data_IF_119058845600
#
_entry.id   IF_119058845600
#
_cell.length_a   1.000
_cell.length_b   1.000
_cell.length_c   1.000
_cell.angle_alpha   90.00
_cell.angle_beta   90.00
_cell.angle_gamma   90.00
#
_symmetry.space_group_name_H-M   'P 1'
#
loop_
_entity.id
_entity.type
_entity.pdbx_description
1 polymer ?
#
# COMPACT_ATOMS: atom_id res chain seq x y z
N UNK A 1 32.35 24.70 -51.07
CA UNK A 1 30.80 23.33 -50.97
C UNK A 1 30.89 22.79 -49.85
N UNK A 2 30.41 22.30 -49.11
CA UNK A 2 28.75 22.62 -48.47
C UNK A 2 28.44 21.19 -48.13
N UNK A 3 27.90 20.79 -46.67
CA UNK A 3 26.74 19.71 -46.46
C UNK A 3 27.87 18.68 -46.46
N UNK A 4 26.95 17.60 -45.22
CA UNK A 4 26.21 17.52 -44.20
C UNK A 4 26.71 16.32 -43.26
N UNK A 5 26.56 15.86 -42.24
CA UNK A 5 26.24 16.27 -40.92
C UNK A 5 26.64 15.96 -39.51
N UNK A 6 26.47 16.17 -38.40
CA UNK A 6 26.45 15.56 -36.86
C UNK A 6 24.78 15.43 -36.31
N UNK A 7 24.32 14.37 -36.05
CA UNK A 7 23.77 14.18 -34.68
C UNK A 7 24.80 13.13 -34.10
N UNK A 8 24.56 13.41 -32.58
CA UNK A 8 24.69 12.96 -31.29
C UNK A 8 23.44 11.72 -31.14
N UNK A 9 23.35 10.80 -30.52
CA UNK A 9 22.82 10.09 -29.47
C UNK A 9 23.51 8.87 -28.75
N UNK A 10 23.02 8.49 -27.26
CA UNK A 10 23.80 7.23 -26.13
C UNK A 10 24.72 7.42 -25.87
N UNK A 11 25.53 8.25 -24.73
CA UNK A 11 25.48 8.03 -23.42
C UNK A 11 25.57 9.49 -22.44
N UNK A 12 24.29 9.03 -21.82
CA UNK A 12 24.52 9.68 -20.33
C UNK A 12 22.95 9.20 -19.76
N UNK A 13 23.13 9.44 -18.04
CA UNK A 13 21.82 9.68 -17.24
C UNK A 13 22.05 8.02 -16.53
N UNK A 14 22.92 7.69 -15.51
CA UNK A 14 23.08 6.51 -14.52
C UNK A 14 24.03 7.19 -13.85
N UNK A 15 24.31 8.14 -12.91
CA UNK A 15 25.03 8.92 -11.95
C UNK A 15 24.30 10.24 -11.26
N UNK A 16 23.46 10.74 -10.69
CA UNK A 16 23.60 11.56 -9.84
C UNK A 16 23.01 11.26 -8.58
N UNK A 17 24.10 11.33 -7.67
CA UNK A 17 24.77 11.29 -6.26
C UNK A 17 24.05 12.37 -5.83
N UNK A 18 22.88 12.03 -4.53
CA UNK A 18 22.52 13.21 -3.80
C UNK A 18 22.97 13.72 -2.67
N UNK A 19 24.08 15.13 -2.94
CA UNK A 19 24.77 15.64 -1.84
C UNK A 19 24.03 16.55 -1.26
N UNK A 20 23.51 16.35 0.16
CA UNK A 20 23.03 17.26 0.61
C UNK A 20 23.72 18.14 0.97
N UNK A 21 23.53 19.45 0.98
CA UNK A 21 24.05 20.83 1.12
C UNK A 21 23.33 21.83 2.46
N UNK A 22 23.97 21.53 3.42
CA UNK A 22 23.71 22.36 4.51
C UNK A 22 24.20 23.81 4.40
N UNK A 23 23.06 24.35 4.02
CA UNK A 23 23.28 25.67 3.81
C UNK A 23 23.04 26.60 5.59
N UNK A 24 23.63 26.79 6.25
CA UNK A 24 23.39 27.46 7.88
C UNK A 24 23.39 28.93 7.77
N UNK A 25 22.54 29.51 7.81
CA UNK A 25 22.22 30.84 7.63
C UNK A 25 22.30 31.76 8.75
N UNK A 26 23.50 32.64 8.84
CA UNK A 26 23.66 32.92 11.07
C UNK A 26 22.52 34.34 10.66
N UNK A 27 21.91 34.37 11.34
CA UNK A 27 20.99 35.83 12.04
C UNK A 27 22.45 36.63 12.66
N UNK A 28 22.49 37.71 12.21
CA UNK A 28 23.19 38.57 12.73
C UNK A 28 22.22 39.91 13.00
N UNK A 29 22.42 40.34 14.08
CA UNK A 29 21.95 40.94 14.87
C UNK A 29 22.25 42.72 15.01
N UNK A 30 22.01 43.77 14.27
CA UNK A 30 22.58 44.99 14.73
C UNK A 30 21.30 46.28 14.45
N UNK A 31 21.15 46.99 15.34
CA UNK A 31 20.53 47.93 15.73
C UNK A 31 20.37 49.27 15.69
N UNK A 32 19.93 50.20 15.04
CA UNK A 32 19.33 51.29 15.46
C UNK A 32 18.32 52.31 14.88
N UNK A 33 17.19 52.58 15.92
CA UNK A 33 16.35 53.97 15.72
C UNK A 33 16.63 54.95 14.67
N UNK A 34 15.07 54.91 13.88
CA UNK A 34 14.72 56.53 14.42
C UNK A 34 12.99 56.38 14.31
N UNK A 35 12.59 57.63 15.12
CA UNK A 35 11.28 57.77 15.26
C UNK A 35 10.69 58.87 14.41
N UNK A 36 9.35 58.84 14.26
CA UNK A 36 8.35 59.81 14.06
C UNK A 36 7.17 59.61 14.34
N UNK A 37 5.87 59.98 15.04
CA UNK A 37 4.86 59.91 15.06
C UNK A 37 4.24 60.83 13.17
N UNK A 38 2.77 60.20 13.20
CA UNK A 38 1.98 61.19 12.20
C UNK A 38 0.57 60.27 12.25
N UNK A 39 -0.43 60.43 13.10
CA UNK A 39 -1.45 61.14 12.24
C UNK A 39 -2.33 60.52 11.92
N UNK A 40 -3.64 60.09 12.09
CA UNK A 40 -4.71 60.26 11.71
C UNK A 40 -5.17 61.44 11.27
N UNK A 41 -6.05 61.40 10.54
CA UNK A 41 -7.35 62.54 10.39
C UNK A 41 -8.63 61.77 10.64
N UNK A 42 -9.45 61.84 11.09
CA UNK A 42 -10.88 61.54 10.72
C UNK A 42 -12.00 61.75 9.63
N UNK A 43 -12.84 61.22 9.19
CA UNK A 43 -13.63 62.14 8.58
C UNK A 43 -14.94 61.50 8.63
N UNK A 44 -15.95 62.32 8.96
CA UNK A 44 -17.17 61.34 9.21
C UNK A 44 -18.40 61.29 8.10
N UNK A 45 -19.37 60.59 7.88
CA UNK A 45 -21.00 60.25 7.87
C UNK A 45 -21.10 60.68 6.15
N UNK A 46 -21.76 59.90 5.83
CA UNK A 46 -23.16 59.63 5.08
C UNK A 46 -23.79 58.89 5.07
N UNK A 47 -24.82 58.36 6.15
CA UNK A 47 -25.72 57.44 6.09
C UNK A 47 -26.49 56.79 5.00
N UNK A 48 -26.48 55.94 4.70
CA UNK A 48 -27.74 55.67 3.68
C UNK A 48 -28.19 54.77 4.65
N UNK A 49 -29.56 54.13 5.15
CA UNK A 49 -30.75 53.76 5.54
C UNK A 49 -31.49 52.54 4.47
N UNK A 50 -31.22 51.34 4.46
CA UNK A 50 -31.43 50.49 3.62
C UNK A 50 -32.10 49.86 4.81
N UNK A 51 -33.66 49.94 4.29
CA UNK A 51 -34.53 49.02 5.34
C UNK A 51 -34.30 47.49 5.35
N UNK A 52 -34.62 47.12 6.45
CA UNK A 52 -34.59 46.05 6.96
C UNK A 52 -35.73 45.08 6.48
N UNK A 53 -35.87 44.06 5.16
CA UNK A 53 -36.89 43.55 5.23
C UNK A 53 -36.87 42.15 6.16
N UNK A 54 -37.97 41.65 6.46
CA UNK A 54 -38.26 40.71 7.20
C UNK A 54 -37.58 39.18 6.97
N UNK A 55 -37.68 38.67 7.85
CA UNK A 55 -36.47 37.20 8.04
C UNK A 55 -37.65 36.06 6.93
N UNK A 56 -36.91 36.03 5.92
CA UNK A 56 -37.22 34.92 5.21
C UNK A 56 -37.11 33.21 6.24
N UNK A 57 -38.38 32.34 6.46
CA UNK A 57 -37.84 31.17 7.23
C UNK A 57 -36.72 30.61 6.85
N UNK A 58 -36.28 30.21 7.50
CA UNK A 58 -35.30 28.71 7.87
C UNK A 58 -35.63 27.90 6.95
N UNK A 59 -34.75 27.90 5.72
CA UNK A 59 -35.07 26.76 4.68
C UNK A 59 -34.53 25.43 5.20
N UNK A 60 -35.87 24.22 5.65
CA UNK A 60 -35.64 23.28 6.32
C UNK A 60 -34.61 21.85 5.60
N UNK A 61 -33.57 21.09 5.90
CA UNK A 61 -32.82 20.30 5.76
C UNK A 61 -33.19 19.79 4.17
N UNK A 62 -32.95 20.27 3.21
CA UNK A 62 -32.62 19.64 2.29
C UNK A 62 -33.55 18.35 1.95
N UNK A 63 -34.40 18.03 1.79
CA UNK A 63 -35.08 16.16 1.43
C UNK A 63 -34.11 16.15 -0.32
N UNK A 64 -32.91 14.60 0.19
CA UNK A 64 -32.65 13.82 -0.91
C UNK A 64 -33.49 13.64 -1.58
N UNK A 65 -33.58 14.60 -2.80
CA UNK A 65 -34.71 14.69 -3.79
C UNK A 65 -34.37 13.42 -4.93
N UNK A 66 -35.10 12.20 -5.38
CA UNK A 66 -35.00 11.73 -6.32
C UNK A 66 -34.35 11.20 -7.78
N UNK A 67 -32.98 11.87 -8.02
CA UNK A 67 -32.29 12.06 -8.67
C UNK A 67 -30.85 11.10 -8.11
N UNK A 68 -30.77 11.66 -6.38
CA UNK A 68 -29.30 10.74 -5.25
C UNK A 68 -29.87 9.25 -5.62
N UNK A 69 -31.33 8.99 -6.15
CA UNK A 69 -31.51 7.21 -5.85
C UNK A 69 -31.29 6.69 -6.94
N UNK A 70 -31.36 6.76 -7.54
CA UNK A 70 -31.09 6.18 -9.34
C UNK A 70 -29.34 6.31 -8.88
N UNK A 71 -28.29 7.08 -8.90
CA UNK A 71 -27.02 6.65 -8.67
C UNK A 71 -26.53 6.15 -7.55
N UNK A 72 -27.74 5.56 -6.53
CA UNK A 72 -27.14 4.77 -5.38
C UNK A 72 -27.33 3.38 -5.71
N UNK A 73 -28.19 2.61 -5.98
CA UNK A 73 -28.53 1.67 -6.97
C UNK A 73 -27.46 1.25 -8.13
N UNK A 74 -27.66 2.36 -8.89
CA UNK A 74 -26.90 1.71 -10.44
C UNK A 74 -25.03 1.74 -10.31
N UNK A 75 -24.48 0.30 -10.34
CA UNK A 75 -23.17 0.40 -10.02
C UNK A 75 -22.33 1.37 -11.13
N UNK A 76 -21.05 1.83 -10.51
CA UNK A 76 -19.81 2.36 -11.41
C UNK A 76 -19.48 1.54 -12.31
N UNK A 77 -19.30 1.82 -13.80
CA UNK A 77 -18.71 1.36 -14.95
C UNK A 77 -17.51 0.42 -14.26
N UNK A 78 -17.50 -1.02 -14.70
CA UNK A 78 -16.30 -1.77 -14.47
C UNK A 78 -15.34 -1.36 -15.66
N UNK A 79 -14.30 -1.03 -14.72
CA UNK A 79 -13.28 -0.35 -16.12
C UNK A 79 -12.67 -2.10 -16.95
N UNK A 80 -12.50 -1.90 -17.69
CA UNK A 80 -12.17 -3.07 -19.07
C UNK A 80 -12.91 -4.42 -18.42
N UNK A 81 -14.33 -4.89 -18.79
CA UNK A 81 -15.20 -6.15 -18.70
C UNK A 81 -14.52 -6.74 -20.67
N UNK A 82 -13.36 -7.23 -21.07
CA UNK A 82 -13.01 -8.09 -21.73
C UNK A 82 -12.27 -9.25 -21.14
N UNK A 83 -12.77 -10.14 -21.73
CA UNK A 83 -11.96 -11.34 -21.13
C UNK A 83 -10.45 -11.31 -21.29
N UNK A 84 -9.50 -10.54 -21.96
CA UNK A 84 -8.25 -10.30 -22.01
C UNK A 84 -7.99 -9.18 -21.04
N UNK A 85 -8.55 -8.79 -20.36
CA UNK A 85 -8.33 -7.46 -19.66
C UNK A 85 -7.78 -8.17 -18.10
N UNK A 86 -8.72 -9.21 -17.30
CA UNK A 86 -8.41 -9.92 -16.24
C UNK A 86 -7.48 -10.41 -15.80
N UNK A 87 -6.51 -10.87 -16.71
CA UNK A 87 -5.19 -11.60 -16.81
C UNK A 87 -3.93 -11.06 -17.39
N UNK A 88 -3.28 -10.02 -16.94
CA UNK A 88 -2.15 -9.84 -17.60
C UNK A 88 -1.08 -11.08 -17.84
N UNK A 89 -0.60 -11.25 -18.40
CA UNK A 89 0.16 -12.39 -19.15
C UNK A 89 1.63 -12.37 -18.44
N UNK A 90 2.27 -13.38 -18.06
CA UNK A 90 2.89 -13.16 -16.87
C UNK A 90 4.41 -12.58 -16.83
N UNK A 91 4.58 -12.46 -18.46
CA UNK A 91 5.53 -11.11 -18.80
C UNK A 91 5.41 -9.68 -18.22
N UNK A 92 4.15 -9.17 -18.28
CA UNK A 92 3.34 -7.95 -17.68
C UNK A 92 2.94 -8.08 -16.43
N UNK A 93 3.32 -8.56 -15.88
CA UNK A 93 2.75 -8.31 -14.23
C UNK A 93 4.09 -8.10 -13.33
N UNK A 94 4.05 -6.63 -12.20
CA UNK A 94 4.30 -5.47 -12.39
C UNK A 94 5.07 -4.75 -13.57
N UNK A 95 4.35 -5.14 -14.64
CA UNK A 95 4.32 -4.09 -16.09
C UNK A 95 2.53 -3.65 -16.37
N UNK A 96 2.06 -3.03 -15.50
CA UNK A 96 0.40 -2.69 -15.15
C UNK A 96 0.18 -1.64 -16.39
N UNK A 97 -0.89 -1.92 -17.11
CA UNK A 97 -0.87 -0.97 -18.60
C UNK A 97 -0.61 0.60 -18.59
N UNK A 98 -0.46 1.65 -19.21
CA UNK A 98 0.23 2.55 -20.06
C UNK A 98 -1.83 3.17 -19.45
N UNK A 99 -2.07 3.57 -18.60
CA UNK A 99 -2.70 4.73 -18.21
C UNK A 99 -1.80 5.75 -17.16
N UNK A 100 -1.88 7.10 -17.85
CA UNK A 100 -0.57 8.02 -18.07
C UNK A 100 0.44 8.72 -16.72
N UNK A 101 -0.34 8.50 -15.57
CA UNK A 101 -0.24 9.02 -14.18
C UNK A 101 -0.39 8.01 -13.31
N UNK A 102 0.45 7.28 -12.99
CA UNK A 102 0.02 6.10 -11.39
C UNK A 102 0.90 5.55 -11.31
N UNK A 103 2.19 6.50 -11.00
CA UNK A 103 3.53 5.90 -10.73
C UNK A 103 3.48 5.28 -9.12
N UNK A 104 2.52 6.07 -8.21
CA UNK A 104 2.46 5.80 -7.17
C UNK A 104 1.61 4.52 -6.96
N UNK A 105 0.86 4.11 -7.12
CA UNK A 105 0.26 2.68 -6.63
C UNK A 105 0.62 1.79 -7.81
N UNK A 106 0.97 2.07 -8.69
CA UNK A 106 1.97 0.89 -9.55
C UNK A 106 3.54 0.94 -8.87
N UNK A 107 3.89 1.38 -8.19
CA UNK A 107 4.95 1.30 -7.05
C UNK A 107 4.37 0.24 -5.89
N UNK A 108 3.61 0.46 -5.26
CA UNK A 108 2.35 -0.38 -4.41
C UNK A 108 2.46 -1.90 -5.25
N UNK A 109 1.83 -1.57 -6.19
CA UNK A 109 0.84 -3.13 -7.08
C UNK A 109 2.61 -3.91 -7.10
N UNK A 110 4.05 -3.20 -7.46
CA UNK A 110 5.21 -3.89 -7.84
C UNK A 110 5.89 -4.38 -6.55
N UNK A 111 5.28 -3.94 -5.05
CA UNK A 111 6.28 -4.35 -3.89
C UNK A 111 5.01 -5.67 -3.58
N UNK A 112 3.89 -5.58 -3.57
CA UNK A 112 2.97 -6.32 -3.56
C UNK A 112 3.34 -7.85 -4.15
N UNK A 113 4.49 -7.86 -4.93
CA UNK A 113 4.32 -9.11 -5.60
C UNK A 113 5.93 -9.75 -5.03
N UNK A 114 6.52 -9.44 -4.08
CA UNK A 114 7.41 -9.50 -3.35
C UNK A 114 7.21 -10.30 -2.13
N UNK A 115 7.74 -11.69 -2.25
CA UNK A 115 7.43 -12.79 -0.90
C UNK A 115 6.94 -12.49 0.48
N UNK A 116 8.21 -11.36 0.93
CA UNK A 116 8.35 -11.08 1.77
C UNK A 116 7.31 -10.15 2.69
N UNK A 117 7.29 -9.11 1.73
CA UNK A 117 6.25 -7.95 1.92
C UNK A 117 4.54 -8.56 1.33
N UNK A 118 4.31 -9.27 1.02
CA UNK A 118 2.64 -9.87 0.57
C UNK A 118 2.55 -10.84 1.69
N UNK A 119 3.32 -11.92 2.21
CA UNK A 119 3.21 -12.63 3.48
C UNK A 119 3.12 -11.60 4.79
N UNK A 120 4.11 -10.92 5.01
CA UNK A 120 3.91 -9.96 6.06
C UNK A 120 2.80 -8.75 6.07
N UNK A 121 1.84 -8.94 4.92
CA UNK A 121 0.23 -8.03 4.73
C UNK A 121 0.04 -8.86 4.97
N UNK A 122 -0.39 -10.08 4.50
CA UNK A 122 -1.63 -11.12 4.78
C UNK A 122 -1.53 -11.67 6.06
N UNK A 123 -0.46 -12.07 6.77
CA UNK A 123 -0.51 -11.94 8.40
C UNK A 123 -0.94 -10.82 9.30
N UNK A 124 -0.81 -9.37 9.34
CA UNK A 124 -0.98 -8.22 9.36
C UNK A 124 -2.69 -8.51 9.12
N UNK A 125 -2.90 -8.47 7.77
CA UNK A 125 -4.72 -8.73 7.80
C UNK A 125 -4.94 -9.90 8.58
N UNK A 126 -4.84 -11.03 8.26
CA UNK A 126 -5.27 -12.28 9.64
C UNK A 126 -5.48 -12.05 10.69
N UNK A 127 -4.41 -11.14 11.36
CA UNK A 127 -4.40 -10.75 13.06
C UNK A 127 -5.31 -10.03 13.39
N UNK A 128 -5.42 -8.64 12.09
CA UNK A 128 -6.68 -7.90 12.51
C UNK A 128 -7.93 -8.65 12.38
N UNK A 129 -8.34 -9.31 11.50
CA UNK A 129 -9.86 -10.10 11.56
C UNK A 129 -10.36 -10.92 12.41
N UNK A 130 -8.95 -11.57 13.52
CA UNK A 130 -8.95 -12.52 15.11
C UNK A 130 -9.89 -11.51 15.90
N UNK A 131 -9.37 -10.06 15.67
CA UNK A 131 -9.98 -9.12 16.76
C UNK A 131 -11.34 -9.35 17.18
N UNK A 132 -11.94 -9.15 18.48
CA UNK A 132 -13.14 -9.11 18.59
C UNK A 132 -13.68 -7.58 18.42
N UNK A 133 -15.16 -7.35 17.89
CA UNK A 133 -15.76 -6.06 18.06
C UNK A 133 -17.41 -6.34 18.60
N UNK A 134 -18.04 -5.05 18.33
CA UNK A 134 -19.41 -5.33 18.59
C UNK A 134 -20.09 -3.83 17.84
N UNK A 135 -21.27 -4.06 18.03
CA UNK A 135 -22.03 -2.42 17.42
C UNK A 135 -22.84 -1.73 19.03
N UNK A 136 -22.05 -0.75 18.83
CA UNK A 136 -22.12 0.19 20.17
C UNK A 136 -23.15 1.27 19.66
N UNK A 137 -24.87 1.40 20.83
CA UNK A 137 -25.64 2.43 20.14
C UNK A 137 -26.97 2.09 21.52
N UNK A 138 -28.06 2.77 20.95
CA UNK A 138 -29.08 2.61 21.64
C UNK A 138 -29.51 0.65 21.47
N UNK A 139 -30.41 0.30 21.84
CA UNK A 139 -31.00 -1.12 21.70
C UNK A 139 -31.61 -1.38 20.42
N UNK A 140 -32.71 -0.14 20.41
CA UNK A 140 -33.41 -0.24 19.38
C UNK A 140 -32.55 0.21 17.88
N UNK A 141 -31.30 1.11 17.90
CA UNK A 141 -30.80 1.13 16.57
C UNK A 141 -29.85 -0.08 16.46
N UNK A 142 -28.91 -0.30 17.28
CA UNK A 142 -28.56 -1.21 17.50
C UNK A 142 -29.44 -2.60 16.69
N UNK A 143 -30.65 -2.49 16.90
CA UNK A 143 -31.69 -3.43 16.40
C UNK A 143 -31.78 -3.55 15.08
N UNK A 144 -32.05 -2.06 14.74
CA UNK A 144 -32.27 -1.50 13.44
C UNK A 144 -30.71 -1.68 12.32
N UNK A 145 -29.41 -1.39 12.96
CA UNK A 145 -28.96 -1.46 12.24
C UNK A 145 -28.18 -3.43 11.70
N UNK A 146 -28.29 -4.17 12.60
CA UNK A 146 -27.97 -5.47 12.55
C UNK A 146 -29.03 -6.04 11.66
N UNK A 147 -30.68 -5.78 11.55
CA UNK A 147 -31.45 -6.17 10.27
C UNK A 147 -30.94 -5.39 8.99
N UNK A 148 -29.87 -4.20 8.74
CA UNK A 148 -29.98 -3.73 7.76
C UNK A 148 -28.43 -3.98 7.38
N UNK A 149 -27.92 -5.15 7.86
CA UNK A 149 -26.63 -5.51 7.63
C UNK A 149 -26.76 -7.02 7.60
N UNK A 150 -27.81 -7.65 7.85
CA UNK A 150 -27.80 -8.94 8.16
C UNK A 150 -27.26 -9.89 6.80
N UNK A 151 -27.80 -8.98 5.55
CA UNK A 151 -27.54 -9.83 4.14
C UNK A 151 -26.11 -9.13 3.63
N UNK A 152 -25.34 -8.31 4.19
CA UNK A 152 -23.94 -7.93 4.17
C UNK A 152 -22.88 -8.87 4.57
N UNK A 153 -21.74 -9.10 3.83
CA UNK A 153 -20.77 -10.05 4.28
C UNK A 153 -20.15 -8.51 5.19
N UNK A 154 -20.18 -8.91 6.56
CA UNK A 154 -19.16 -8.27 7.48
C UNK A 154 -17.46 -8.51 7.05
N UNK A 155 -17.45 -9.70 7.05
CA UNK A 155 -16.16 -10.48 7.03
C UNK A 155 -15.29 -9.75 5.72
N UNK A 156 -15.84 -10.19 4.92
CA UNK A 156 -15.31 -9.61 3.37
C UNK A 156 -15.34 -8.62 3.06
N UNK A 157 -16.18 -7.20 3.86
CA UNK A 157 -16.05 -6.05 3.93
C UNK A 157 -14.55 -5.46 4.97
N UNK A 158 -14.56 -6.01 5.70
CA UNK A 158 -13.51 -5.66 7.03
C UNK A 158 -12.14 -5.71 5.94
N UNK A 159 -11.91 -7.40 5.60
CA UNK A 159 -10.56 -7.27 4.81
C UNK A 159 -10.41 -6.52 3.83
N UNK A 160 -11.34 -6.04 2.83
CA UNK A 160 -11.36 -5.31 1.86
C UNK A 160 -11.53 -3.77 2.50
N UNK A 161 -11.46 -3.43 3.47
CA UNK A 161 -11.57 -2.36 4.09
C UNK A 161 -10.24 -2.24 4.47
N UNK A 162 -9.32 -2.58 4.88
CA UNK A 162 -8.30 -3.62 5.64
C UNK A 162 -7.07 -2.77 4.58
N UNK A 163 -7.38 -3.06 3.49
CA UNK A 163 -6.39 -2.93 2.24
C UNK A 163 -5.95 -1.32 2.27
N UNK A 164 -6.44 -0.28 2.91
CA UNK A 164 -6.59 0.87 3.12
C UNK A 164 -4.54 0.63 3.74
N UNK A 165 -4.53 -0.08 3.81
CA UNK A 165 -3.18 -0.14 4.55
C UNK A 165 -1.78 -0.10 3.55
N UNK A 166 -2.17 -1.23 2.47
CA UNK A 166 -1.24 -0.76 1.51
C UNK A 166 -1.15 0.37 0.52
N UNK A 167 -2.19 0.77 -0.14
CA UNK A 167 -2.72 1.79 -1.16
C UNK A 167 -3.15 3.18 -0.18
N UNK A 168 -3.02 3.15 1.01
CA UNK A 168 -3.41 3.96 1.57
C UNK A 168 -4.91 4.87 1.28
N UNK A 169 -5.34 4.58 0.46
CA UNK A 169 -6.73 4.90 0.37
C UNK A 169 -7.12 3.66 -0.70
N UNK A 170 -8.29 3.33 -0.11
CA UNK A 170 -9.01 2.62 -1.00
C UNK A 170 -10.38 2.56 -0.86
N UNK A 171 -11.14 3.06 -2.03
CA UNK A 171 -12.31 3.19 -2.37
C UNK A 171 -13.44 2.27 -2.45
N UNK A 172 -14.39 1.72 -1.50
CA UNK A 172 -15.35 1.01 -1.42
C UNK A 172 -16.39 1.23 -2.30
N UNK A 173 -17.18 1.02 -3.26
CA UNK A 173 -18.41 0.88 -3.64
C UNK A 173 -19.48 0.03 -2.91
N UNK A 174 -20.65 1.00 -2.84
CA UNK A 174 -21.65 0.58 -1.80
C UNK A 174 -22.51 0.33 -2.78
N UNK A 175 -22.95 -0.65 -3.09
CA UNK A 175 -24.54 -1.07 -3.99
C UNK A 175 -25.54 -1.12 -3.05
N UNK A 176 -27.03 0.07 -3.47
CA UNK A 176 -27.94 0.05 -2.11
C UNK A 176 -29.03 -0.53 -2.86
N UNK A 177 -30.36 -1.41 -2.06
CA UNK A 177 -31.84 -1.56 -2.75
C UNK A 177 -32.78 -1.15 -1.97
N UNK A 178 -33.52 -0.71 -2.70
CA UNK A 178 -34.89 -0.10 -1.73
C UNK A 178 -36.28 -0.63 -2.20
N UNK A 179 -36.11 -1.42 -2.86
CA UNK A 179 -37.01 -2.48 -3.89
C UNK A 179 -38.28 -3.00 -2.63
N UNK A 180 -37.80 -3.49 -1.55
CA UNK A 180 -38.72 -4.10 -0.20
C UNK A 180 -38.75 -3.34 0.62
N UNK A 181 -38.48 -2.01 1.11
CA UNK A 181 -38.75 -1.24 2.70
C UNK A 181 -37.60 -0.37 2.40
N UNK A 182 -36.76 -0.53 3.49
CA UNK A 182 -35.21 0.46 3.75
C UNK A 182 -34.55 0.56 3.12
N UNK A 183 -34.26 1.24 2.72
CA UNK A 183 -32.80 1.30 2.08
C UNK A 183 -31.82 0.53 2.88
N UNK A 184 -31.51 -0.69 2.63
CA UNK A 184 -30.14 -1.70 2.93
C UNK A 184 -28.95 -1.48 1.65
N UNK A 185 -27.79 -1.80 2.45
CA UNK A 185 -26.87 -2.07 1.28
C UNK A 185 -26.67 -3.71 1.19
N UNK A 186 -26.51 -3.98 -0.11
CA UNK A 186 -26.66 -5.29 -0.89
C UNK A 186 -25.18 -5.88 -0.89
N UNK A 187 -24.48 -4.87 -1.56
CA UNK A 187 -22.61 -5.11 -1.88
C UNK A 187 -22.27 -3.96 -1.79
N UNK A 188 -20.78 -4.60 -0.97
CA UNK A 188 -19.85 -3.80 -1.26
C UNK A 188 -18.84 -4.00 -1.67
N UNK A 189 -17.93 -3.98 -2.51
CA UNK A 189 -17.24 -4.00 -3.48
C UNK A 189 -15.80 -3.04 -3.51
N UNK A 190 -14.98 -3.68 -3.27
CA UNK A 190 -13.38 -2.79 -3.31
C UNK A 190 -13.01 -2.22 -5.02
N UNK A 191 -13.00 -1.49 -5.48
CA UNK A 191 -12.32 -0.54 -6.65
C UNK A 191 -11.23 -0.21 -6.55
N UNK A 192 -10.16 -0.08 -7.71
CA UNK A 192 -9.14 0.12 -7.76
C UNK A 192 -8.90 1.81 -7.41
N UNK A 193 -8.09 2.17 -6.57
CA UNK A 193 -8.27 3.62 -6.17
C UNK A 193 -8.21 4.55 -7.71
N UNK A 194 -7.16 3.87 -8.28
CA UNK A 194 -6.51 4.70 -9.76
C UNK A 194 -8.15 5.39 -10.40
N UNK A 195 -9.05 5.02 -10.40
CA UNK A 195 -10.07 5.36 -10.48
C UNK A 195 -10.81 6.59 -9.91
N UNK A 196 -10.23 6.87 -8.95
CA UNK A 196 -10.85 8.27 -7.80
C UNK A 196 -9.90 9.13 -7.74
N UNK A 197 -10.52 10.32 -7.97
CA UNK A 197 -9.69 11.73 -7.27
C UNK A 197 -10.31 11.71 -5.88
N UNK A 198 -9.75 12.67 -4.97
CA UNK A 198 -10.12 13.56 -3.79
C UNK A 198 -9.90 14.98 -3.98
N UNK A 199 -10.49 15.52 -3.53
CA UNK A 199 -9.99 17.08 -3.49
C UNK A 199 -10.03 17.65 -2.16
N UNK A 200 -9.83 19.00 -1.91
CA UNK A 200 -9.30 19.95 -0.61
C UNK A 200 -10.35 19.68 0.45
N UNK A 201 -11.37 19.44 -0.34
CA UNK A 201 -12.58 19.42 0.48
C UNK A 201 -13.14 17.78 1.37
N UNK A 202 -12.31 16.74 0.70
CA UNK A 202 -12.44 15.54 0.69
C UNK A 202 -13.82 14.79 -0.07
N UNK A 203 -14.33 15.27 -0.68
CA UNK A 203 -15.05 14.84 -1.83
C UNK A 203 -14.78 13.67 -2.81
N UNK A 204 -14.87 12.71 -3.04
CA UNK A 204 -14.84 11.96 -3.96
C UNK A 204 -15.13 12.01 -5.53
N UNK A 205 -14.02 11.97 -6.42
CA UNK A 205 -14.98 12.38 -8.22
C UNK A 205 -14.21 10.49 -8.50
N UNK A 206 -14.66 10.38 -9.75
CA UNK A 206 -14.83 9.18 -9.97
C UNK A 206 -14.90 9.27 -11.59
N UNK A 207 -13.94 8.81 -12.37
CA UNK A 207 -13.88 8.52 -13.83
C UNK A 207 -14.16 7.67 -14.69
N UNK A 208 -15.47 8.11 -14.94
CA UNK A 208 -16.55 6.52 -15.50
C UNK A 208 -15.81 6.62 -17.38
N UNK A 209 -15.81 5.10 -17.38
CA UNK A 209 -14.83 4.44 -18.86
C UNK A 209 -15.83 5.51 -19.79
N UNK A 210 -14.90 6.18 -20.92
CA UNK A 210 -15.02 6.84 -22.35
C UNK A 210 -15.66 7.82 -21.81
N UNK A 211 -15.54 8.59 -20.53
CA UNK A 211 -16.00 9.81 -20.03
C UNK A 211 -14.73 10.76 -20.63
N UNK A 212 -15.00 12.20 -20.67
CA UNK A 212 -14.28 13.05 -20.72
C UNK A 212 -13.77 13.74 -19.25
N UNK A 213 -12.75 13.17 -18.28
CA UNK A 213 -13.01 13.71 -16.76
C UNK A 213 -13.56 13.07 -15.98
N UNK A 214 -13.29 13.24 -14.63
CA UNK A 214 -14.20 12.97 -13.32
C UNK A 214 -15.30 13.61 -12.79
N UNK A 215 -15.97 12.71 -12.14
CA UNK A 215 -17.52 13.28 -11.92
C UNK A 215 -17.30 13.07 -10.51
N UNK A 216 -18.28 14.07 -9.82
CA UNK A 216 -18.44 13.77 -8.00
C UNK A 216 -19.21 13.01 -8.31
N UNK A 217 -18.78 12.04 -7.05
CA UNK A 217 -19.54 10.50 -7.00
C UNK A 217 -20.34 11.28 -5.28
N UNK A 218 -21.55 10.58 -5.85
CA UNK A 218 -23.16 10.67 -4.86
C UNK A 218 -22.76 10.64 -3.37
N UNK A 219 -22.66 11.24 -2.16
CA UNK A 219 -23.17 10.61 -0.64
C UNK A 219 -23.92 9.72 -0.90
N UNK A 220 -23.04 8.37 0.23
CA UNK A 220 -23.22 7.25 -0.37
C UNK A 220 -22.92 6.24 -0.84
N UNK A 221 -22.70 6.39 -1.86
CA UNK A 221 -22.04 5.52 -3.25
C UNK A 221 -20.75 4.65 -2.76
N UNK A 222 -19.50 5.54 -2.40
CA UNK A 222 -18.22 5.23 -1.76
C UNK A 222 -18.01 5.37 -0.95
N UNK A 223 -17.53 4.56 -0.04
CA UNK A 223 -16.74 4.59 1.40
C UNK A 223 -15.65 5.16 0.84
N UNK A 224 -14.77 5.84 1.65
CA UNK A 224 -13.19 6.31 1.08
C UNK A 224 -12.48 5.96 2.12
N UNK A 225 -12.11 4.63 2.71
CA UNK A 225 -11.22 4.46 3.69
C UNK A 225 -9.65 4.56 3.44
N UNK A 226 -9.17 5.35 4.26
CA UNK A 226 -8.02 6.28 4.21
C UNK A 226 -7.13 6.19 5.40
N UNK A 227 -5.90 5.85 5.53
CA UNK A 227 -4.95 5.87 6.50
C UNK A 227 -4.23 7.29 6.39
N UNK A 228 -4.18 8.30 7.61
CA UNK A 228 -3.65 8.95 7.87
C UNK A 228 -3.35 10.16 7.40
N UNK A 229 -5.15 10.22 6.60
CA UNK A 229 -5.10 11.23 5.91
C UNK A 229 -5.04 12.69 6.11
N UNK A 230 -4.40 13.68 5.63
CA UNK A 230 -4.11 15.09 5.88
C UNK A 230 -4.85 16.17 4.74
N UNK A 231 -4.70 16.98 4.93
CA UNK A 231 -5.41 18.28 4.20
C UNK A 231 -4.50 18.17 2.61
N UNK A 232 -3.28 18.07 3.30
CA UNK A 232 -1.70 17.97 1.96
C UNK A 232 -1.39 16.38 1.43
N UNK A 233 -2.16 15.53 2.35
CA UNK A 233 -2.41 13.91 1.37
C UNK A 233 -3.80 13.36 1.86
N UNK A 234 -4.80 13.65 0.94
CA UNK A 234 -5.92 13.52 0.83
C UNK A 234 -6.00 11.88 0.24
N UNK A 235 -4.91 11.40 0.06
CA UNK A 235 -5.37 10.13 -0.51
C UNK A 235 -4.35 9.15 0.83
N UNK A 236 -3.87 9.67 2.02
CA UNK A 236 -3.59 8.87 3.20
C UNK A 236 -2.19 8.24 3.01
N UNK A 237 -1.54 7.98 3.55
CA UNK A 237 -0.02 7.31 3.72
C UNK A 237 -0.24 5.83 3.32
N UNK A 238 0.74 5.23 2.86
CA UNK A 238 0.86 3.59 2.86
C UNK A 238 1.57 3.18 4.06
N UNK A 239 1.72 1.91 4.21
CA UNK A 239 2.70 1.33 5.18
C UNK A 239 3.76 1.40 3.83
N UNK A 240 3.54 0.63 2.85
CA UNK A 240 4.61 0.07 1.72
C UNK A 240 5.40 1.14 1.09
N UNK A 241 5.16 2.92 1.23
CA UNK A 241 5.94 3.90 1.10
C UNK A 241 6.83 4.15 1.72
N UNK A 242 7.10 3.85 2.69
CA UNK A 242 8.48 3.54 3.88
C UNK A 242 9.09 2.02 3.70
N UNK A 243 8.73 1.02 2.95
CA UNK A 243 8.96 -0.19 2.04
C UNK A 243 10.36 0.35 1.55
N UNK A 244 9.80 0.79 0.14
CA UNK A 244 9.79 1.26 -1.13
C UNK A 244 11.22 1.36 -1.01
N UNK A 245 12.09 1.98 -0.32
CA UNK A 245 13.64 2.35 -0.52
C UNK A 245 14.36 0.52 -0.21
N UNK A 246 13.61 0.13 1.19
CA UNK A 246 14.39 -1.32 1.58
C UNK A 246 14.16 -2.28 0.78
N UNK A 247 12.96 -2.35 -0.03
CA UNK A 247 12.79 -3.15 -1.39
C UNK A 247 13.55 -2.97 -2.24
N UNK A 248 13.42 -2.08 -3.01
CA UNK A 248 14.79 -1.74 -3.96
C UNK A 248 15.76 -2.48 -3.41
N UNK A 249 16.34 -2.16 -2.82
CA UNK A 249 18.12 -2.29 -2.22
C UNK A 249 18.07 -3.74 -2.16
N UNK A 250 16.95 -5.04 -1.37
CA UNK A 250 17.11 -6.05 -1.34
C UNK A 250 16.93 -6.28 -3.30
N UNK A 251 16.10 -5.95 -3.94
CA UNK A 251 16.08 -6.31 -5.19
C UNK A 251 17.42 -6.28 -5.90
N UNK A 252 18.40 -5.16 -5.61
CA UNK A 252 19.72 -4.75 -6.23
C UNK A 252 20.72 -5.56 -6.00
N UNK A 253 20.33 -6.42 -4.24
CA UNK A 253 21.06 -7.91 -4.07
C UNK A 253 21.10 -9.10 -4.24
N UNK A 254 19.75 -9.18 -4.51
CA UNK A 254 19.47 -10.42 -5.43
C UNK A 254 19.71 -10.49 -6.65
N UNK A 255 19.96 -9.46 -7.11
CA UNK A 255 20.20 -9.37 -8.97
C UNK A 255 22.03 -9.41 -8.73
N UNK A 256 22.51 -9.35 -7.83
CA UNK A 256 23.90 -9.54 -7.66
C UNK A 256 24.21 -10.85 -7.11
N UNK A 257 23.59 -11.59 -6.24
CA UNK A 257 23.62 -13.32 -5.86
C UNK A 257 23.82 -13.70 -7.49
N UNK A 258 22.44 -13.37 -8.26
CA UNK A 258 22.65 -14.26 -9.45
C UNK A 258 23.66 -13.84 -10.60
N UNK A 259 24.50 -12.67 -10.25
CA UNK A 259 25.31 -12.53 -11.36
C UNK A 259 26.73 -13.07 -10.44
N UNK A 260 26.85 -13.73 -9.09
CA UNK A 260 27.41 -14.24 -8.84
C UNK A 260 27.23 -15.68 -9.33
N UNK A 261 26.66 -15.87 -8.82
CA UNK A 261 25.72 -17.30 -9.35
C UNK A 261 26.29 -17.92 -10.70
N UNK A 262 26.40 -16.76 -11.78
CA UNK A 262 26.56 -16.95 -13.05
C UNK A 262 27.96 -17.15 -13.41
N UNK A 263 28.93 -16.30 -12.46
CA UNK A 263 30.18 -16.18 -12.67
C UNK A 263 31.17 -17.58 -11.71
N UNK A 264 30.08 -18.29 -11.00
CA UNK A 264 30.61 -19.54 -10.61
C UNK A 264 30.04 -20.78 -11.65
N UNK A 265 28.84 -20.82 -12.49
CA UNK A 265 28.58 -21.68 -13.16
C UNK A 265 29.51 -21.46 -14.81
N UNK A 266 30.12 -20.42 -14.85
CA UNK A 266 30.63 -19.97 -16.25
C UNK A 266 31.96 -18.80 -15.85
N UNK A 267 33.45 -19.46 -15.38
CA UNK A 267 34.45 -18.66 -14.85
C UNK A 267 34.51 -17.28 -15.84
N UNK A 268 34.84 -16.11 -15.44
CA UNK A 268 34.85 -14.92 -16.38
C UNK A 268 36.83 -15.63 -16.73
N UNK A 269 37.09 -15.43 -17.77
CA UNK A 269 38.96 -15.96 -18.47
C UNK A 269 38.91 -14.75 -18.58
N UNK A 270 40.57 -14.33 -18.57
CA UNK A 270 41.02 -13.24 -19.86
C UNK A 270 42.32 -14.23 -20.04
N UNK A 271 42.24 -14.00 -21.39
CA UNK A 271 43.29 -14.70 -22.01
C UNK A 271 44.91 -13.17 -22.25
N UNK A 272 46.16 -13.60 -22.16
CA UNK A 272 47.01 -12.56 -22.50
C UNK A 272 47.41 -13.64 -23.95
N UNK A 273 47.37 -12.52 -25.43
CA UNK A 273 47.92 -12.52 -26.07
C UNK A 273 48.66 -11.74 -26.79
N UNK A 274 50.16 -12.44 -27.55
CA UNK A 274 50.69 -11.35 -28.11
C UNK A 274 50.59 -11.65 -29.72
N UNK A 275 50.00 -10.78 -30.53
CA UNK A 275 49.45 -10.56 -31.59
C UNK A 275 50.05 -9.45 -32.52
N UNK A 276 50.93 -9.26 -33.80
CA UNK A 276 51.03 -8.48 -34.52
C UNK A 276 50.49 -7.35 -35.53
N UNK A 277 49.03 -8.27 -35.57
CA UNK A 277 47.80 -7.97 -36.16
C UNK A 277 46.52 -8.04 -35.73
N UNK A 278 45.55 -6.78 -35.88
CA UNK A 278 44.72 -6.76 -35.11
C UNK A 278 43.60 -8.05 -35.43
N UNK A 279 43.72 -8.68 -36.88
CA UNK A 279 43.32 -9.82 -36.92
C UNK A 279 43.40 -10.88 -36.48
N UNK A 280 44.41 -10.93 -35.90
CA UNK A 280 44.69 -12.47 -34.87
C UNK A 280 43.52 -12.03 -33.44
N UNK A 281 43.92 -10.92 -32.87
CA UNK A 281 42.85 -10.48 -31.67
C UNK A 281 41.85 -10.70 -31.67
N UNK A 282 41.18 -10.28 -33.42
CA UNK A 282 39.58 -10.40 -33.40
C UNK A 282 39.12 -12.03 -33.34
N UNK A 283 39.90 -12.61 -33.82
CA UNK A 283 39.71 -14.54 -33.93
C UNK A 283 40.02 -14.65 -32.54
N UNK A 284 40.46 -14.49 -31.55
CA UNK A 284 41.16 -14.82 -30.33
C UNK A 284 39.84 -14.39 -29.39
N UNK A 285 39.07 -13.17 -29.68
CA UNK A 285 38.45 -12.49 -28.85
C UNK A 285 36.56 -13.39 -29.32
N UNK A 286 36.96 -13.89 -30.53
CA UNK A 286 35.46 -14.15 -31.21
C UNK A 286 35.31 -15.98 -30.53
N UNK A 287 36.52 -16.27 -29.88
CA UNK A 287 36.61 -17.29 -29.59
C UNK A 287 36.47 -17.64 -28.75
N UNK A 288 37.00 -16.12 -27.53
CA UNK A 288 36.81 -16.43 -26.51
C UNK A 288 34.77 -16.09 -25.91
N UNK A 289 34.29 -15.31 -26.75
CA UNK A 289 32.90 -15.04 -26.75
C UNK A 289 32.36 -16.70 -26.83
N UNK A 290 32.72 -17.46 -27.55
CA UNK A 290 32.14 -18.80 -27.62
C UNK A 290 32.10 -19.67 -26.08
N UNK A 291 32.83 -19.00 -25.44
CA UNK A 291 33.36 -19.62 -23.68
C UNK A 291 32.12 -19.37 -22.57
N UNK A 292 31.18 -18.29 -23.03
CA UNK A 292 29.96 -17.86 -22.53
C UNK A 292 29.21 -18.76 -22.16
N UNK A 293 28.83 -19.62 -23.22
CA UNK A 293 27.97 -20.87 -23.24
C UNK A 293 28.53 -22.21 -22.22
N UNK A 294 29.79 -21.63 -21.75
CA UNK A 294 30.65 -22.93 -21.27
C UNK A 294 31.14 -24.13 -22.06
N UNK A 295 31.49 -23.60 -23.25
CA UNK A 295 32.45 -24.79 -24.15
C UNK A 295 33.48 -24.86 -24.42
N UNK A 296 34.69 -25.56 -23.98
CA UNK A 296 35.33 -25.92 -24.63
C UNK A 296 36.56 -25.09 -25.31
N UNK A 297 36.75 -24.24 -25.38
CA UNK A 297 37.39 -23.12 -26.64
C UNK A 297 39.43 -23.38 -26.74
N UNK A 298 39.50 -23.75 -27.95
CA UNK A 298 40.66 -23.80 -28.33
C UNK A 298 41.70 -22.57 -28.59
N UNK A 299 42.57 -21.80 -28.09
CA UNK A 299 43.02 -20.61 -28.35
C UNK A 299 44.60 -20.53 -29.17
N UNK A 300 44.77 -20.52 -30.07
CA UNK A 300 46.58 -20.60 -30.84
C UNK A 300 46.37 -18.92 -30.76
N UNK A 301 47.80 -18.82 -30.25
CA UNK A 301 48.81 -17.83 -30.37
C UNK A 301 48.47 -17.13 -28.83
N UNK A 302 47.81 -17.41 -27.58
CA UNK A 302 47.46 -17.49 -26.14
C UNK A 302 48.68 -17.62 -25.41
N UNK A 303 49.43 -16.39 -25.37
CA UNK A 303 50.46 -16.97 -24.01
C UNK A 303 50.18 -17.52 -22.48
N UNK A 304 49.00 -17.06 -21.85
CA UNK A 304 48.33 -17.52 -20.85
C UNK A 304 46.90 -17.05 -20.84
N UNK A 305 46.41 -18.43 -20.43
CA UNK A 305 45.18 -17.96 -19.97
C UNK A 305 44.52 -18.38 -18.44
N UNK A 306 44.31 -16.71 -17.98
CA UNK A 306 43.82 -16.55 -16.43
C UNK A 306 42.39 -16.85 -15.98
N UNK A 307 42.10 -18.01 -15.70
CA UNK A 307 40.72 -17.90 -15.02
C UNK A 307 40.54 -17.18 -13.64
N UNK A 308 39.77 -15.84 -13.77
CA UNK A 308 39.04 -15.18 -12.41
C UNK A 308 38.02 -15.84 -11.84
N UNK A 309 38.34 -16.64 -10.90
CA UNK A 309 38.64 -17.03 -10.01
C UNK A 309 37.25 -16.35 -8.95
N UNK A 310 35.96 -16.14 -9.32
CA UNK A 310 35.01 -15.43 -8.39
C UNK A 310 35.35 -15.91 -6.71
N UNK A 311 36.24 -15.38 -6.08
CA UNK A 311 36.17 -15.38 -5.01
C UNK A 311 35.15 -14.98 -4.07
N UNK A 312 33.87 -15.09 -4.24
CA UNK A 312 32.70 -14.39 -3.41
C UNK A 312 32.34 -15.28 -2.25
N UNK A 313 31.77 -14.89 -1.36
CA UNK A 313 30.90 -15.04 -0.43
C UNK A 313 29.51 -15.42 -0.51
N UNK A 314 28.89 -15.94 -1.21
CA UNK A 314 27.76 -15.74 -1.31
C UNK A 314 26.30 -15.90 -0.51
N UNK A 315 27.32 -16.26 1.15
CA UNK A 315 26.58 -16.08 2.11
C UNK A 315 26.66 -15.00 2.98
N UNK A 316 27.49 -14.04 2.72
CA UNK A 316 27.40 -12.93 3.08
C UNK A 316 26.58 -11.73 2.01
N UNK A 317 26.18 -12.32 0.99
CA UNK A 317 25.15 -11.37 0.64
C UNK A 317 23.70 -12.10 0.77
N UNK A 318 23.24 -13.63 0.94
CA UNK A 318 21.84 -14.02 1.85
C UNK A 318 21.92 -13.26 2.92
N UNK A 319 23.11 -13.59 4.04
CA UNK A 319 22.76 -12.09 4.93
C UNK A 319 22.40 -11.05 4.95
N UNK A 320 22.73 -10.25 3.96
CA UNK A 320 22.37 -9.22 3.96
C UNK A 320 21.18 -8.94 3.01
N UNK A 321 20.29 -10.02 2.41
CA UNK A 321 19.07 -10.34 2.15
C UNK A 321 18.36 -10.38 2.91
N UNK A 322 18.47 -11.33 4.11
CA UNK A 322 17.78 -11.53 5.07
C UNK A 322 17.61 -9.99 6.07
N UNK A 323 18.87 -9.60 5.95
CA UNK A 323 18.98 -8.23 7.10
C UNK A 323 17.99 -7.03 6.37
N UNK A 324 17.49 -7.07 5.08
CA UNK A 324 16.50 -6.26 4.62
C UNK A 324 15.11 -6.79 4.73
N UNK A 325 14.82 -8.19 4.16
CA UNK A 325 13.53 -8.91 4.87
C UNK A 325 13.23 -8.08 6.06
N UNK A 326 13.99 -8.88 7.10
CA UNK A 326 13.61 -8.43 8.72
C UNK A 326 13.45 -7.11 8.53
N UNK A 327 14.02 -5.93 7.84
CA UNK A 327 13.47 -4.75 7.84
C UNK A 327 12.23 -4.42 7.58
N UNK A 328 11.62 -5.29 6.52
CA UNK A 328 10.11 -5.24 6.02
C UNK A 328 9.56 -5.28 6.81
N UNK A 329 9.87 -6.55 7.33
CA UNK A 329 8.52 -7.34 8.42
C UNK A 329 8.65 -6.57 9.71
N UNK A 330 9.59 -5.97 10.20
CA UNK A 330 10.13 -4.58 11.15
C UNK A 330 9.01 -3.59 10.99
N UNK A 331 8.85 -3.60 9.70
CA UNK A 331 7.86 -2.30 9.27
C UNK A 331 7.00 -2.30 8.96
N UNK A 332 6.22 -3.25 8.73
CA UNK A 332 5.02 -4.09 8.16
C UNK A 332 3.73 -4.84 9.66
N UNK A 333 4.70 -5.69 9.87
CA UNK A 333 4.27 -6.70 11.33
C UNK A 333 5.01 -5.73 12.50
N UNK A 334 5.52 -5.06 12.23
CA UNK A 334 6.37 -5.08 13.71
C UNK A 334 7.40 -5.84 14.39
N UNK A 335 7.10 -6.76 13.71
CA UNK A 335 8.30 -8.38 14.33
C UNK A 335 9.64 -8.19 13.73
N UNK A 336 10.36 -9.02 13.98
CA UNK A 336 11.76 -9.08 13.63
C UNK A 336 12.06 -10.53 13.96
N UNK A 337 11.27 -11.81 14.47
CA UNK A 337 11.46 -13.01 14.62
C UNK A 337 10.43 -12.98 13.01
N UNK A 338 11.12 -13.55 11.52
CA UNK A 338 10.30 -13.79 10.69
C UNK A 338 10.65 -15.25 11.10
N UNK A 339 9.52 -16.51 10.11
CA UNK A 339 9.28 -17.59 10.28
C UNK A 339 10.72 -18.71 10.87
N UNK A 340 11.40 -17.82 9.73
CA UNK A 340 13.08 -18.60 9.07
C UNK A 340 13.83 -18.39 10.12
N UNK A 341 14.02 -17.57 11.25
CA UNK A 341 14.80 -17.01 12.26
C UNK A 341 15.01 -17.77 13.44
N UNK A 342 14.15 -18.89 13.79
CA UNK A 342 13.70 -20.25 14.67
C UNK A 342 14.59 -20.62 15.42
N UNK A 343 16.49 -20.24 15.47
CA UNK A 343 17.39 -21.09 15.80
C UNK A 343 17.96 -20.81 17.52
N UNK A 344 17.10 -19.48 17.72
CA UNK A 344 17.65 -18.79 19.55
C UNK A 344 16.65 -18.12 20.27
N UNK A 345 15.50 -18.56 19.96
CA UNK A 345 14.42 -18.06 20.61
C UNK A 345 13.53 -18.33 21.84
N UNK A 346 13.33 -17.30 23.04
CA UNK A 346 12.87 -17.82 23.66
C UNK A 346 11.35 -17.35 23.78
N UNK A 347 10.58 -18.39 24.48
CA UNK A 347 9.15 -18.50 24.30
C UNK A 347 8.52 -16.73 24.98
N UNK A 348 9.02 -16.43 25.75
CA UNK A 348 9.15 -15.06 26.17
C UNK A 348 9.16 -13.22 25.23
N UNK A 349 10.29 -13.87 24.37
CA UNK A 349 10.59 -13.29 23.20
C UNK A 349 9.48 -12.96 21.92
N UNK A 350 9.32 -14.26 21.99
CA UNK A 350 7.63 -14.75 20.57
C UNK A 350 6.34 -13.54 21.51
N UNK A 351 6.16 -14.02 22.42
CA UNK A 351 4.82 -13.16 23.09
C UNK A 351 4.89 -11.56 22.70
N UNK A 352 6.34 -11.62 22.95
CA UNK A 352 6.31 -9.27 22.77
C UNK A 352 6.47 -9.03 21.57
N UNK A 353 6.76 -10.17 20.55
CA UNK A 353 6.35 -9.85 18.82
C UNK A 353 4.90 -10.09 18.33
N UNK A 354 4.27 -11.31 19.13
CA UNK A 354 3.00 -11.40 18.72
C UNK A 354 1.97 -9.73 19.01
N UNK A 355 2.48 -9.48 20.71
CA UNK A 355 1.64 -7.98 21.21
C UNK A 355 2.38 -7.19 20.22
N UNK A 356 2.72 -7.45 19.44
CA UNK A 356 3.82 -5.97 18.79
C UNK A 356 2.62 -5.86 17.69
N UNK A 357 2.84 -6.98 16.73
CA UNK A 357 1.57 -7.44 15.54
C UNK A 357 0.01 -6.45 15.81
N UNK A 358 -0.21 -7.76 17.22
CA UNK A 358 -1.80 -7.12 17.85
C UNK A 358 -2.11 -6.17 17.69
N UNK A 359 -0.80 -4.96 18.48
CA UNK A 359 -1.04 -3.89 18.76
C UNK A 359 -1.40 -2.66 17.41
N UNK A 360 -0.31 -2.88 16.06
CA UNK A 360 -0.33 -2.60 14.79
C UNK A 360 -2.04 -3.12 14.12
N UNK A 361 -2.55 -4.04 14.41
CA UNK A 361 -3.47 -4.72 13.88
C UNK A 361 -4.76 -4.00 14.13
N UNK A 362 -5.12 -3.64 15.97
CA UNK A 362 -5.83 -2.94 16.84
C UNK A 362 -6.22 -1.57 15.69
N UNK A 363 -4.65 -0.93 15.45
CA UNK A 363 -4.83 0.22 14.91
C UNK A 363 -5.24 0.06 13.85
N UNK A 364 -4.82 -0.52 12.77
CA UNK A 364 -5.51 -0.63 11.50
C UNK A 364 -7.12 -1.09 11.54
N UNK A 365 -7.63 -1.78 12.45
CA UNK A 365 -8.88 -2.18 12.41
C UNK A 365 -9.53 -1.00 12.86
N UNK A 366 -9.36 -0.34 13.98
CA UNK A 366 -9.58 1.39 14.44
C UNK A 366 -9.91 1.84 13.67
N UNK A 367 -8.93 2.18 12.29
CA UNK A 367 -9.03 3.13 11.12
C UNK A 367 -10.22 2.58 10.51
N UNK A 368 -9.96 1.22 10.27
CA UNK A 368 -11.15 0.70 9.36
C UNK A 368 -13.09 1.16 9.72
N UNK A 369 -12.88 1.15 11.31
CA UNK A 369 -14.17 1.29 11.84
C UNK A 369 -14.35 2.65 12.14
N UNK A 370 -13.69 3.52 12.07
CA UNK A 370 -13.54 4.71 12.23
C UNK A 370 -14.04 5.55 10.81
N UNK A 371 -13.74 4.64 9.65
CA UNK A 371 -14.35 5.55 8.50
C UNK A 371 -15.35 4.65 8.25
N UNK A 372 -15.93 3.21 8.47
CA UNK A 372 -17.73 2.83 8.68
C UNK A 372 -18.39 3.36 9.36
N UNK A 373 -18.07 3.82 10.24
CA UNK A 373 -19.00 5.04 11.41
C UNK A 373 -19.41 6.26 11.06
N UNK A 374 -17.96 6.51 10.64
CA UNK A 374 -18.70 8.00 9.46
C UNK A 374 -19.33 8.09 8.39
N UNK A 375 -19.71 6.97 7.66
CA UNK A 375 -20.02 6.36 6.53
C UNK A 375 -21.05 5.45 6.53
N UNK A 376 -20.73 4.04 6.37
CA UNK A 376 -21.89 3.49 6.11
C UNK A 376 -22.89 3.63 7.13
N UNK A 377 -23.03 2.96 8.65
CA UNK A 377 -23.11 3.35 10.08
C UNK A 377 -24.38 4.69 9.57
N UNK A 378 -23.99 5.88 9.18
CA UNK A 378 -24.39 7.12 9.47
C UNK A 378 -25.36 7.28 8.29
N UNK A 379 -25.11 6.88 6.99
CA UNK A 379 -25.65 6.66 6.08
C UNK A 379 -26.69 5.73 6.08
N UNK A 380 -26.69 4.63 6.72
CA UNK A 380 -27.71 3.46 7.00
C UNK A 380 -29.16 4.52 7.78
N UNK A 381 -28.46 5.14 8.41
CA UNK A 381 -29.68 5.84 9.01
C UNK A 381 -30.01 6.84 8.68
N UNK A 382 -29.62 8.00 7.96
CA UNK A 382 -29.91 9.33 7.60
C UNK A 382 -30.36 8.70 5.92
N UNK A 383 -30.18 7.86 5.27
CA UNK A 383 -31.02 7.48 4.04
C UNK A 383 -32.53 7.26 4.19
N UNK A 384 -32.47 6.07 5.85
CA UNK A 384 -33.93 5.43 6.09
C UNK A 384 -34.32 6.88 6.75
N UNK A 385 -34.10 7.62 7.19
CA UNK A 385 -34.75 9.43 7.93
C UNK A 385 -34.58 8.96 8.99
N UNK A 386 -34.06 8.16 9.60
CA UNK A 386 -34.12 8.11 11.41
C UNK A 386 -33.10 9.14 12.11
N UNK A 387 -33.03 9.76 12.71
CA UNK A 387 -31.80 10.55 13.99
C UNK A 387 -31.07 9.55 14.71
N UNK A 388 -31.26 8.28 14.69
CA UNK A 388 -30.36 7.33 15.25
C UNK A 388 -28.80 7.08 15.39
N UNK A 389 -28.34 6.21 16.03
CA UNK A 389 -26.98 5.98 15.88
C UNK A 389 -26.25 5.01 16.47
N UNK A 390 -25.26 4.19 15.72
CA UNK A 390 -24.75 2.89 15.90
C UNK A 390 -23.04 3.54 15.58
N UNK A 391 -22.30 2.65 16.62
CA UNK A 391 -20.70 2.38 16.00
C UNK A 391 -20.17 1.03 16.27
N UNK A 392 -19.45 0.32 14.87
CA UNK A 392 -18.32 -0.44 15.78
C UNK A 392 -17.37 -0.10 16.70
N UNK A 393 -17.14 -0.78 17.51
CA UNK A 393 -16.30 -0.71 18.48
C UNK A 393 -15.35 -1.84 18.65
N UNK A 394 -13.95 -1.79 19.27
CA UNK A 394 -13.15 -2.73 19.32
C UNK A 394 -13.59 -3.29 20.64
N UNK A 395 -13.50 -4.58 21.12
CA UNK A 395 -13.72 -5.02 22.25
C UNK A 395 -12.57 -5.18 23.51
N UNK A 396 -11.93 -4.09 24.06
CA UNK A 396 -10.87 -4.40 24.55
C UNK A 396 -10.92 -5.17 25.82
N UNK A 397 -12.16 -5.88 26.31
CA UNK A 397 -12.22 -6.35 27.58
C UNK A 397 -12.55 -7.95 26.66
N UNK A 398 -12.46 -8.29 26.03
CA UNK A 398 -13.05 -9.41 24.92
C UNK A 398 -11.46 -10.33 24.84
N UNK A 399 -10.53 -9.06 24.00
CA UNK A 399 -9.63 -9.07 23.75
C UNK A 399 -8.78 -9.55 25.08
N UNK A 400 -8.70 -8.78 26.25
CA UNK A 400 -8.14 -9.35 27.20
C UNK A 400 -8.08 -10.40 27.66
N UNK A 401 -9.13 -10.71 27.66
CA UNK A 401 -9.72 -11.94 28.41
C UNK A 401 -9.00 -12.67 27.32
N UNK A 402 -9.37 -13.18 26.19
CA UNK A 402 -8.55 -14.28 25.28
C UNK A 402 -6.92 -14.08 25.65
N UNK A 403 -6.23 -12.80 25.99
CA UNK A 403 -4.93 -12.94 25.95
C UNK A 403 -4.70 -13.79 27.54
N UNK A 404 -5.67 -13.30 28.73
CA UNK A 404 -5.15 -13.96 29.34
C UNK A 404 -5.52 -15.30 29.43
N UNK A 405 -6.52 -15.67 28.72
CA UNK A 405 -6.57 -16.92 28.78
C UNK A 405 -5.50 -17.83 27.89
N UNK A 406 -4.56 -17.71 26.73
CA UNK A 406 -3.60 -17.82 26.36
C UNK A 406 -2.53 -17.88 26.95
N UNK A 407 -2.33 -17.18 28.06
CA UNK A 407 -0.98 -17.08 29.36
C UNK A 407 -1.46 -18.21 30.39
N UNK A 408 -2.78 -18.37 30.72
CA UNK A 408 -3.31 -19.27 32.21
C UNK A 408 -3.01 -20.15 31.22
N UNK A 409 -3.46 -20.76 30.28
CA UNK A 409 -3.45 -22.51 29.20
C UNK A 409 -2.01 -22.61 29.00
N UNK A 410 -1.12 -21.83 29.43
CA UNK A 410 0.41 -22.44 29.73
C UNK A 410 0.77 -23.18 30.69
N UNK A 411 0.10 -23.35 31.63
CA UNK A 411 0.24 -24.30 33.34
C UNK A 411 -0.80 -25.39 32.83
N UNK A 412 -0.37 -26.22 32.34
CA UNK A 412 -0.55 -27.74 33.41
C UNK A 412 -1.74 -28.38 32.28
N UNK A 413 -2.07 -28.58 31.14
CA UNK A 413 -3.11 -29.60 30.64
C UNK A 413 -1.99 -30.29 29.49
N UNK A 414 -1.40 -30.60 29.15
CA UNK A 414 -0.93 -31.70 28.12
C UNK A 414 -2.06 -32.19 27.07
N UNK A 415 -1.64 -31.49 26.05
CA UNK A 415 -2.79 -31.79 24.91
C UNK A 415 -2.64 -33.47 24.27
N UNK A 416 -4.03 -34.25 25.03
CA UNK A 416 -3.71 -35.92 25.18
C UNK A 416 -4.33 -35.51 23.87
N UNK A 417 -3.17 -36.13 22.57
CA UNK A 417 -3.79 -36.71 21.55
C UNK A 417 -5.14 -37.44 21.28
N UNK A 418 -6.13 -37.33 20.79
CA UNK A 418 -6.64 -37.97 21.21
C UNK A 418 -6.91 -39.14 19.82
N UNK A 419 -6.22 -40.78 20.70
CA UNK A 419 -5.90 -41.26 20.19
C UNK A 419 -4.38 -42.02 20.31
N UNK A 420 -3.94 -42.35 21.19
CA UNK A 420 -2.47 -42.61 21.32
C UNK A 420 -1.88 -44.66 20.58
N UNK A 421 -3.08 -44.85 20.06
CA UNK A 421 -3.45 -46.55 19.36
C UNK A 421 -3.54 -46.36 18.13
N UNK A 422 -4.16 -45.33 17.03
CA UNK A 422 -4.14 -45.89 15.46
C UNK A 422 -2.33 -45.94 15.00
N UNK A 423 -1.55 -47.25 14.22
CA UNK A 423 -0.57 -47.14 13.37
C UNK A 423 -0.47 -46.27 12.65
N UNK A 424 0.89 -46.04 12.05
CA UNK A 424 1.21 -45.53 11.26
C UNK A 424 0.32 -45.27 9.73
N UNK A 425 -0.50 -44.36 9.71
CA UNK A 425 -1.56 -43.77 8.28
C UNK A 425 -0.03 -43.15 7.40
N UNK A 426 0.69 -44.10 6.55
CA UNK A 426 0.87 -43.59 5.54
C UNK A 426 0.22 -43.01 4.88
N UNK A 427 0.36 -41.42 4.45
CA UNK A 427 0.47 -40.66 3.10
C UNK A 427 1.27 -40.60 1.86
N UNK A 428 0.71 -41.25 1.23
CA UNK A 428 1.67 -41.41 -0.28
C UNK A 428 0.81 -40.43 -0.89
#
# INVERSE_FOLDING_TARGET
MSKRCCPRRWCSALSMSWAVSLSSTRISSKTRRMRRRLSMPCSASTARVIARAPASPVPGVPKMQKRVTSSLVTPLTASGNLFTDYYPAPLSMGAQASHAFDPYWGAIDAMLLDEEVDSDVELRHAAAMTLPWYLEGLPDDVAFAEQLLERLDMETLLEDALCAAEWGFNPLEVEWDQSTGPWRPVRIERRHSRLFRIDDRGQVYYAPRGGSGFALVAEGKVIPVRRKATKERPYGISILESVWPIWQVKWTHVAQLERLGQKYSVPSVIALAKANNVTELDVVSAALAGLESGEGVALSNVDQVIQLTASGKAQELLEVIRHYDTKMSKRITGQTLTSNTQQYGSRSLGEVHERAALRIAIGDLKMVFGCLNATLLRWIFSLNGKDGQVRLVFDEKAFEERVKAQQSGGNGAGMTLSNPGAGPLLCL
#
